data_IF_629040852172
#
_entry.id   IF_629040852172
#
_cell.length_a   1.000
_cell.length_b   1.000
_cell.length_c   1.000
_cell.angle_alpha   90.00
_cell.angle_beta   90.00
_cell.angle_gamma   90.00
#
_symmetry.space_group_name_H-M   'P 1'
#
loop_
_entity.id
_entity.type
_entity.pdbx_description
1 polymer ?
#
# COMPACT_ATOMS: atom_id res chain seq x y z
N UNK A 1 1.55 -2.69 -14.13
CA UNK A 1 0.50 -1.86 -14.78
C UNK A 1 1.64 -1.31 -15.65
N UNK A 2 1.40 -1.04 -17.27
CA UNK A 2 2.13 -0.90 -17.64
C UNK A 2 1.50 0.10 -18.42
N UNK A 3 2.53 1.45 -19.17
CA UNK A 3 2.43 2.65 -19.82
C UNK A 3 2.66 2.41 -21.28
N UNK A 4 1.61 2.14 -21.45
CA UNK A 4 1.33 1.30 -23.04
C UNK A 4 0.07 0.72 -23.74
N UNK A 5 -0.67 1.04 -24.61
CA UNK A 5 -1.25 0.57 -25.15
C UNK A 5 -1.42 -0.61 -25.37
N UNK A 6 -3.03 -1.49 -25.32
CA UNK A 6 -3.02 -2.75 -25.31
C UNK A 6 -2.47 -3.07 -26.94
N UNK A 7 -2.33 -4.65 -26.63
CA UNK A 7 -1.60 -5.13 -28.41
C UNK A 7 -3.00 -5.03 -29.14
N UNK A 8 -3.35 -4.94 -30.11
CA UNK A 8 -4.43 -4.60 -31.45
C UNK A 8 -5.39 -3.15 -30.48
N UNK A 9 -5.50 -2.41 -29.77
CA UNK A 9 -6.15 -1.19 -29.76
C UNK A 9 -5.22 -0.07 -30.09
N UNK A 10 -5.79 0.84 -31.25
CA UNK A 10 -4.61 2.15 -31.49
C UNK A 10 -3.88 2.14 -32.56
N UNK A 11 -3.83 3.19 -33.05
CA UNK A 11 -2.93 3.19 -34.72
C UNK A 11 -1.94 2.63 -35.18
N UNK A 12 -1.00 1.81 -34.17
CA UNK A 12 0.06 0.98 -34.53
C UNK A 12 -0.38 -0.22 -34.20
N UNK A 13 -0.38 -1.21 -35.50
CA UNK A 13 0.10 -2.40 -35.29
C UNK A 13 1.02 -2.54 -34.05
N UNK A 14 1.35 -3.07 -33.21
CA UNK A 14 2.23 -2.64 -32.49
C UNK A 14 3.11 -3.83 -31.81
N UNK A 15 3.77 -3.93 -32.69
CA UNK A 15 5.24 -4.59 -32.38
C UNK A 15 5.40 -4.76 -31.25
N UNK A 16 5.86 -3.24 -30.63
CA UNK A 16 6.05 -2.85 -29.56
C UNK A 16 5.51 -3.58 -28.41
N UNK A 17 3.74 -3.52 -28.45
CA UNK A 17 2.95 -4.12 -27.67
C UNK A 17 3.31 -5.44 -27.60
N UNK A 18 2.95 -6.03 -28.66
CA UNK A 18 3.25 -7.25 -28.55
C UNK A 18 4.51 -8.12 -27.96
N UNK A 19 5.64 -6.96 -28.30
CA UNK A 19 6.87 -7.62 -27.57
C UNK A 19 6.84 -7.82 -25.87
N UNK A 20 6.03 -6.60 -25.19
CA UNK A 20 6.28 -6.12 -23.95
C UNK A 20 5.18 -7.28 -23.34
N UNK A 21 4.16 -7.31 -24.33
CA UNK A 21 3.01 -8.33 -23.83
C UNK A 21 4.00 -10.52 -23.40
N UNK A 22 4.43 -10.73 -24.49
CA UNK A 22 5.20 -11.28 -24.53
C UNK A 22 6.64 -11.85 -23.41
N UNK A 23 7.02 -10.73 -23.24
CA UNK A 23 8.55 -10.53 -22.63
C UNK A 23 7.45 -10.35 -20.87
N UNK A 24 6.38 -9.70 -20.66
CA UNK A 24 6.11 -9.54 -19.56
C UNK A 24 5.15 -11.15 -19.14
N UNK A 25 4.76 -11.90 -19.86
CA UNK A 25 4.51 -12.87 -20.10
C UNK A 25 4.95 -13.72 -19.48
N UNK A 26 5.98 -13.80 -19.28
CA UNK A 26 7.17 -14.89 -18.77
C UNK A 26 7.67 -14.62 -17.20
N UNK A 27 7.24 -13.52 -16.92
CA UNK A 27 7.61 -12.77 -15.46
C UNK A 27 6.44 -12.47 -14.87
N UNK A 28 4.47 -12.64 -14.89
CA UNK A 28 3.68 -12.53 -14.32
C UNK A 28 2.37 -13.25 -14.99
N UNK A 29 1.33 -13.36 -14.85
CA UNK A 29 -0.20 -13.79 -15.19
C UNK A 29 -0.89 -12.44 -15.98
N UNK A 30 -0.81 -12.98 -17.61
CA UNK A 30 -0.93 -12.15 -18.74
C UNK A 30 -2.56 -11.20 -17.89
N UNK A 31 -3.65 -12.28 -17.14
CA UNK A 31 -5.40 -11.64 -16.60
C UNK A 31 -4.80 -10.43 -15.80
N UNK A 32 -3.58 -10.25 -15.32
CA UNK A 32 -3.22 -9.20 -14.05
C UNK A 32 -2.50 -8.05 -14.90
N UNK A 33 -2.23 -7.81 -16.14
CA UNK A 33 -2.24 -6.38 -16.52
C UNK A 33 -2.60 -6.15 -17.11
N UNK A 34 -2.40 -4.56 -16.30
CA UNK A 34 -3.16 -3.46 -16.73
C UNK A 34 -2.21 -2.27 -17.58
N UNK A 35 -2.79 -2.39 -18.73
CA UNK A 35 -2.36 -1.24 -19.72
C UNK A 35 -3.15 -0.03 -19.64
N UNK A 36 -2.14 1.03 -19.21
CA UNK A 36 -2.30 2.21 -18.69
C UNK A 36 -2.04 3.33 -19.72
N UNK A 37 -2.40 2.66 -21.44
CA UNK A 37 -2.15 4.04 -22.50
C UNK A 37 -0.31 4.63 -22.72
N UNK A 38 0.18 5.82 -22.65
CA UNK A 38 0.70 6.54 -23.11
C UNK A 38 1.76 6.00 -22.18
N UNK A 39 3.46 6.48 -22.48
CA UNK A 39 4.09 6.46 -21.23
C UNK A 39 4.27 7.04 -20.39
N UNK A 40 4.30 6.74 -19.07
CA UNK A 40 4.23 7.06 -18.05
C UNK A 40 3.04 7.06 -17.37
N UNK A 41 1.75 6.34 -18.19
CA UNK A 41 0.96 6.33 -17.30
C UNK A 41 0.75 5.11 -16.32
N UNK A 42 1.40 3.95 -16.96
CA UNK A 42 1.98 2.84 -16.05
C UNK A 42 2.36 3.24 -14.23
N UNK A 43 3.60 4.24 -14.77
CA UNK A 43 3.82 4.83 -13.29
C UNK A 43 2.73 5.50 -12.75
N UNK A 44 2.11 6.73 -13.42
CA UNK A 44 1.08 7.23 -12.41
C UNK A 44 0.50 6.29 -11.97
N UNK A 45 -0.10 5.30 -12.73
CA UNK A 45 -1.58 4.24 -11.85
C UNK A 45 -0.38 3.51 -10.40
N UNK A 46 0.57 3.51 -11.16
CA UNK A 46 1.59 2.43 -9.58
C UNK A 46 1.68 3.80 -8.39
N UNK A 47 1.92 5.04 -8.97
CA UNK A 47 1.92 5.96 -7.42
C UNK A 47 0.73 6.30 -7.05
N UNK A 48 -0.39 6.27 -7.64
CA UNK A 48 -1.32 6.84 -6.98
C UNK A 48 -2.06 5.22 -6.01
N UNK A 49 -2.02 3.87 -6.66
CA UNK A 49 -2.22 2.80 -5.98
C UNK A 49 -1.32 2.84 -4.65
N UNK A 50 -0.17 3.31 -4.89
CA UNK A 50 0.94 2.93 -3.46
C UNK A 50 0.33 4.56 -2.36
N UNK A 51 0.37 5.31 -3.16
CA UNK A 51 -0.66 6.81 -2.50
C UNK A 51 -1.40 6.08 -1.40
N UNK A 52 -2.90 5.73 -1.86
CA UNK A 52 -3.36 4.90 -1.22
C UNK A 52 -3.12 3.97 -0.09
N UNK A 53 -2.29 2.69 -0.77
CA UNK A 53 -2.18 1.61 0.09
C UNK A 53 -1.55 2.15 1.25
N UNK A 54 -0.39 2.74 1.03
CA UNK A 54 0.69 3.54 2.85
C UNK A 54 -0.13 4.20 3.36
N UNK A 55 -0.87 5.13 2.63
CA UNK A 55 -1.95 6.29 3.52
C UNK A 55 -3.38 5.33 4.44
N UNK A 56 -3.78 3.84 3.91
CA UNK A 56 -4.50 3.28 3.97
C UNK A 56 -3.93 2.13 5.43
N UNK A 57 -2.49 1.66 5.02
CA UNK A 57 -2.22 0.74 6.39
C UNK A 57 -1.98 2.03 7.95
N UNK A 58 -1.65 3.30 7.58
CA UNK A 58 -2.05 4.08 8.63
C UNK A 58 -3.11 3.98 9.58
N UNK A 59 -3.93 4.27 8.21
CA UNK A 59 -5.69 4.62 9.05
C UNK A 59 -6.08 3.28 9.51
N UNK A 60 -5.51 2.14 9.17
CA UNK A 60 -6.51 0.65 9.50
C UNK A 60 -5.45 0.55 11.25
N UNK A 61 -4.45 0.75 10.84
CA UNK A 61 -3.51 1.01 12.60
C UNK A 61 -4.22 1.60 13.52
N UNK A 62 -4.62 2.78 12.84
CA UNK A 62 -5.45 3.97 14.18
C UNK A 62 -7.32 3.02 14.36
N UNK A 63 -7.43 2.97 13.31
CA UNK A 63 -9.31 2.43 13.71
C UNK A 63 -8.92 1.07 14.19
N UNK A 64 -7.80 0.27 13.98
CA UNK A 64 -7.88 -0.66 14.80
C UNK A 64 -7.44 -0.66 16.09
N UNK A 65 -6.87 0.08 16.78
CA UNK A 65 -6.17 0.83 17.94
C UNK A 65 -7.63 1.35 18.23
N UNK A 66 -8.33 1.89 18.10
CA UNK A 66 -9.23 2.45 18.42
C UNK A 66 -10.65 1.87 19.13
N UNK A 67 -10.73 0.97 18.23
CA UNK A 67 -12.08 -0.13 18.05
C UNK A 67 -11.41 -1.05 19.25
N UNK A 68 -10.26 -1.24 19.14
CA UNK A 68 -9.59 -2.33 20.43
C UNK A 68 -9.91 -1.90 22.22
N UNK A 69 -9.30 -0.64 22.22
CA UNK A 69 -9.16 0.32 22.92
C UNK A 69 -10.37 0.82 23.68
N UNK A 70 -11.73 0.61 22.64
CA UNK A 70 -12.88 0.61 23.10
C UNK A 70 -13.64 -0.66 23.36
N UNK A 71 -12.86 -1.51 23.56
CA UNK A 71 -13.35 -2.74 24.03
C UNK A 71 -13.68 -4.11 22.99
N UNK A 72 -13.52 -3.60 21.50
CA UNK A 72 -14.06 -4.72 20.92
C UNK A 72 -12.94 -5.77 20.43
N UNK A 73 -13.47 -7.22 20.57
CA UNK A 73 -12.05 -7.96 20.36
C UNK A 73 -11.69 -7.94 18.73
N UNK A 74 -10.00 -8.27 18.35
CA UNK A 74 -9.52 -7.50 17.33
C UNK A 74 -10.30 -8.55 16.26
N UNK A 75 -10.60 -9.58 16.28
CA UNK A 75 -10.85 -10.37 15.35
C UNK A 75 -12.24 -9.93 14.88
N UNK A 76 -13.50 -9.97 15.77
CA UNK A 76 -14.47 -9.25 15.20
C UNK A 76 -14.36 -7.80 14.85
N UNK A 77 -13.62 -7.26 15.37
CA UNK A 77 -13.26 -5.48 14.88
C UNK A 77 -12.89 -5.75 12.90
N UNK A 78 -11.82 -6.47 12.60
CA UNK A 78 -11.80 -7.15 11.03
C UNK A 78 -12.72 -7.94 10.92
N UNK A 79 -13.57 -8.06 11.25
CA UNK A 79 -14.43 -9.21 10.51
C UNK A 79 -15.71 -7.70 10.15
N UNK A 80 -16.47 -6.82 11.09
CA UNK A 80 -16.88 -5.53 10.51
C UNK A 80 -16.43 -4.89 9.66
N UNK A 81 -14.69 -4.60 9.56
CA UNK A 81 -13.95 -3.97 8.83
C UNK A 81 -14.47 -4.46 7.05
N UNK A 82 -14.09 -6.00 7.36
CA UNK A 82 -14.30 -6.71 5.75
C UNK A 82 -15.62 -6.23 5.24
N UNK A 83 -16.63 -7.01 6.26
CA UNK A 83 -17.75 -6.87 5.86
C UNK A 83 -18.57 -5.18 5.36
N UNK A 84 -17.50 -4.38 5.59
CA UNK A 84 -18.31 -2.89 5.58
C UNK A 84 -17.97 -1.93 4.79
N UNK A 85 -18.00 -0.88 4.40
CA UNK A 85 -17.02 -0.03 3.86
C UNK A 85 -15.62 0.66 4.33
N UNK A 86 -15.31 -0.10 5.32
CA UNK A 86 -13.76 0.01 5.51
C UNK A 86 -12.82 -0.68 4.87
N UNK A 87 -13.67 -1.63 4.08
CA UNK A 87 -12.92 -2.89 3.69
C UNK A 87 -11.81 -2.24 2.21
N UNK A 88 -10.40 -3.16 2.74
CA UNK A 88 -9.43 -2.94 1.39
C UNK A 88 -8.37 -4.27 2.05
N UNK A 89 -7.55 -4.03 0.69
CA UNK A 89 -6.48 -5.14 0.67
C UNK A 89 -5.76 -5.23 1.51
N UNK A 90 -5.96 -4.02 2.12
CA UNK A 90 -4.80 -3.40 3.52
C UNK A 90 -4.89 -4.13 4.41
N UNK A 91 -7.01 -3.95 4.65
CA UNK A 91 -7.08 -4.31 6.11
C UNK A 91 -7.37 -6.01 6.30
N UNK A 92 -7.43 -6.36 4.58
CA UNK A 92 -7.20 -7.61 4.58
C UNK A 92 -5.90 -9.02 4.57
N UNK A 93 -5.08 -7.94 3.92
CA UNK A 93 -4.06 -8.89 4.14
C UNK A 93 -2.78 -8.35 4.42
N UNK A 94 -2.70 -6.79 4.95
CA UNK A 94 -1.59 -5.91 5.59
C UNK A 94 -2.44 -5.75 7.10
N UNK A 95 -2.95 -5.77 7.71
CA UNK A 95 -3.82 -5.96 8.82
C UNK A 95 -2.68 -5.56 9.86
N UNK A 96 -2.22 -4.27 10.86
CA UNK A 96 -1.23 -4.69 11.79
C UNK A 96 -1.19 -4.71 12.80
N UNK A 97 -2.39 -5.41 13.43
CA UNK A 97 -2.42 -6.17 14.53
C UNK A 97 -2.06 -7.80 14.73
N UNK A 98 -1.23 -8.00 15.79
CA UNK A 98 -1.24 -9.24 15.20
C UNK A 98 -1.89 -10.86 15.57
N UNK A 99 -2.11 -11.67 15.01
CA UNK A 99 -2.70 -12.63 15.17
C UNK A 99 -4.10 -12.43 14.93
N UNK A 100 -4.34 -11.17 13.97
CA UNK A 100 -6.03 -10.96 13.50
C UNK A 100 -5.85 -11.56 12.01
N UNK A 101 -4.89 -11.58 10.90
CA UNK A 101 -4.77 -12.41 9.55
C UNK A 101 -3.59 -12.73 9.58
N UNK A 102 -3.90 -14.59 10.23
CA UNK A 102 -2.34 -15.15 10.03
C UNK A 102 -1.68 -15.12 8.88
N UNK A 103 -2.09 -14.81 7.55
CA UNK A 103 -0.97 -14.34 6.66
C UNK A 103 -0.06 -12.87 7.11
N UNK A 104 -0.53 -12.42 7.84
CA UNK A 104 -0.19 -11.06 7.39
C UNK A 104 1.40 -10.68 8.40
N UNK A 105 1.76 -9.61 7.90
CA UNK A 105 3.25 -9.46 8.39
C UNK A 105 3.31 -9.75 9.93
N UNK A 106 2.17 -8.69 10.02
CA UNK A 106 2.50 -8.39 11.72
C UNK A 106 1.98 -9.97 12.51
N UNK A 107 1.56 -10.75 11.90
CA UNK A 107 1.37 -11.85 12.69
C UNK A 107 2.35 -12.87 12.63
N UNK A 108 3.79 -12.15 11.70
CA UNK A 108 4.83 -12.64 11.82
C UNK A 108 6.03 -12.38 12.02
N UNK A 109 6.05 -11.17 13.45
CA UNK A 109 6.99 -10.63 13.80
C UNK A 109 6.98 -9.44 12.98
N UNK A 110 6.49 -8.99 11.86
CA UNK A 110 6.74 -8.21 10.88
C UNK A 110 8.08 -8.10 9.95
N UNK A 111 8.00 -9.78 9.67
CA UNK A 111 8.63 -9.97 8.71
C UNK A 111 8.84 -10.27 7.16
N UNK A 112 9.43 -9.45 6.63
CA UNK A 112 9.19 -9.53 5.03
C UNK A 112 7.66 -9.17 4.48
N UNK A 113 7.72 -7.59 4.07
CA UNK A 113 6.90 -6.72 3.44
C UNK A 113 7.09 -5.90 2.70
N UNK A 114 6.88 -4.79 2.79
CA UNK A 114 7.11 -3.79 2.14
C UNK A 114 7.80 -2.49 3.66
N UNK A 115 8.98 -2.44 3.55
CA UNK A 115 9.56 -1.91 4.27
C UNK A 115 9.11 -0.33 4.72
N UNK A 116 9.40 -0.12 6.32
CA UNK A 116 8.78 0.99 6.83
C UNK A 116 9.49 2.38 6.12
N UNK A 117 10.52 2.02 5.31
CA UNK A 117 11.38 3.63 5.31
C UNK A 117 11.58 3.86 3.55
N UNK A 118 10.39 2.88 3.50
CA UNK A 118 9.45 2.47 1.30
C UNK A 118 8.45 3.11 1.81
N UNK A 119 7.75 3.55 2.62
CA UNK A 119 6.60 3.54 3.28
C UNK A 119 6.85 5.62 2.59
N UNK A 120 7.75 6.21 3.55
CA UNK A 120 8.29 7.41 3.33
C UNK A 120 8.36 8.05 1.83
N UNK A 121 8.86 6.78 1.31
CA UNK A 121 9.70 7.09 -0.50
C UNK A 121 8.09 7.12 -1.24
N UNK A 122 7.78 6.25 -1.00
CA UNK A 122 6.40 6.02 -1.74
C UNK A 122 5.04 6.66 -1.86
N UNK A 123 4.66 7.63 -0.60
CA UNK A 123 3.99 8.65 0.06
C UNK A 123 4.69 9.81 -0.68
N UNK A 124 5.95 9.98 -0.39
CA UNK A 124 6.64 11.34 -1.27
C UNK A 124 6.35 11.09 -2.91
N UNK A 125 6.83 10.32 -3.31
CA UNK A 125 6.67 10.44 -4.91
C UNK A 125 5.08 10.52 -5.35
N UNK A 126 4.03 10.11 -4.22
CA UNK A 126 2.68 10.77 -4.38
C UNK A 126 2.41 11.90 -4.08
N UNK A 127 2.57 12.77 -2.92
CA UNK A 127 2.89 13.89 -2.81
C UNK A 127 3.43 14.96 -3.89
N UNK A 128 4.61 14.72 -4.34
CA UNK A 128 5.35 15.42 -5.80
C UNK A 128 4.19 15.21 -6.78
N UNK A 129 3.94 13.98 -7.41
CA UNK A 129 2.78 13.52 -8.53
C UNK A 129 1.26 14.04 -8.43
N UNK A 130 0.95 14.40 -7.40
CA UNK A 130 -0.51 15.17 -7.09
C UNK A 130 -0.19 16.91 -7.23
N UNK A 131 0.64 17.00 -6.28
CA UNK A 131 1.16 19.06 -6.84
C UNK A 131 1.56 19.44 -8.05
N UNK A 132 2.11 18.40 -9.10
CA UNK A 132 2.68 18.11 -10.83
C UNK A 132 1.08 18.54 -11.18
N UNK A 133 0.42 18.13 -10.64
CA UNK A 133 -1.12 18.50 -11.23
C UNK A 133 -1.82 18.83 -10.85
N UNK A 134 -2.10 19.62 -9.85
CA UNK A 134 -3.11 21.10 -9.02
C UNK A 134 -3.55 20.29 -8.13
N UNK A 135 -3.26 18.90 -7.74
CA UNK A 135 -3.84 18.11 -6.19
C UNK A 135 -2.88 19.06 -5.05
N UNK A 136 -3.84 19.21 -4.29
CA UNK A 136 -3.63 19.60 -2.96
C UNK A 136 -3.35 17.95 -2.04
N UNK A 137 -2.16 17.31 -1.71
CA UNK A 137 -2.15 16.30 -1.26
C UNK A 137 -2.48 15.96 0.52
N UNK A 138 -3.37 16.57 0.94
CA UNK A 138 -3.14 17.08 2.49
C UNK A 138 -3.27 15.85 3.43
N UNK A 139 -4.16 14.38 2.95
CA UNK A 139 -4.14 13.58 3.69
C UNK A 139 -2.86 12.56 3.61
N UNK A 140 -1.76 12.66 2.67
CA UNK A 140 -0.45 12.05 2.74
C UNK A 140 0.76 12.60 2.92
N UNK A 141 0.32 14.05 3.05
CA UNK A 141 1.12 15.65 3.21
C UNK A 141 1.39 15.35 5.42
N UNK A 142 -0.15 14.73 5.55
CA UNK A 142 -0.31 13.94 7.06
C UNK A 142 0.54 12.87 7.26
N UNK A 143 0.26 11.80 6.56
CA UNK A 143 0.83 10.47 6.77
C UNK A 143 2.09 10.69 6.70
N UNK A 144 2.94 11.30 5.50
CA UNK A 144 4.22 11.24 5.58
C UNK A 144 5.04 11.74 6.73
N UNK A 145 4.40 12.64 7.51
CA UNK A 145 5.16 12.84 8.67
C UNK A 145 5.30 12.14 9.54
N UNK A 146 4.32 11.10 10.10
CA UNK A 146 3.86 9.80 10.58
C UNK A 146 4.98 8.83 10.49
N UNK A 147 5.07 8.85 8.94
CA UNK A 147 5.72 7.41 8.44
C UNK A 147 7.13 7.93 8.47
N UNK A 148 7.62 9.13 8.61
CA UNK A 148 9.15 9.52 8.79
C UNK A 148 10.00 9.13 10.38
N UNK A 149 8.70 9.65 11.17
CA UNK A 149 9.08 9.31 12.67
C UNK A 149 9.15 7.82 13.04
N UNK A 150 8.31 6.89 12.28
CA UNK A 150 7.88 5.39 12.11
C UNK A 150 9.02 4.83 11.81
N UNK A 151 9.73 5.59 10.52
CA UNK A 151 10.99 5.25 10.26
C UNK A 151 12.64 5.35 10.72
N UNK A 152 12.41 6.02 11.87
CA UNK A 152 13.17 6.45 12.11
C UNK A 152 13.48 5.50 13.86
N UNK A 153 11.89 4.62 14.27
CA UNK A 153 11.83 4.09 15.27
C UNK A 153 12.12 2.71 15.33
N UNK A 154 13.20 2.40 16.29
CA UNK A 154 14.00 1.18 16.07
C UNK A 154 12.87 -0.41 16.07
N UNK A 155 11.61 -0.09 16.61
CA UNK A 155 10.61 -0.84 16.32
C UNK A 155 10.36 -1.04 15.20
N UNK A 156 10.34 -0.41 14.00
CA UNK A 156 9.68 -0.01 12.64
C UNK A 156 10.67 -0.33 12.21
N UNK A 157 12.14 0.34 12.12
CA UNK A 157 13.27 0.09 11.38
C UNK A 157 13.36 -1.32 10.58
N UNK A 158 13.48 -1.50 9.37
CA UNK A 158 13.86 -2.71 9.01
C UNK A 158 12.94 -3.66 9.00
N UNK A 159 11.80 -3.11 9.49
CA UNK A 159 10.38 -4.18 9.17
C UNK A 159 9.57 -3.83 8.22
N UNK A 160 8.59 -4.66 7.82
CA UNK A 160 7.27 -4.46 7.09
C UNK A 160 6.71 -3.06 7.85
N UNK A 161 5.63 -2.31 6.85
CA UNK A 161 4.80 -0.72 7.17
C UNK A 161 3.91 -1.58 8.26
N UNK A 162 3.54 -2.16 8.41
CA UNK A 162 2.09 -2.51 9.35
C UNK A 162 2.98 -2.69 10.95
N UNK A 163 4.50 -2.75 10.89
CA UNK A 163 4.73 -1.90 12.39
C UNK A 163 4.84 -1.03 12.77
N UNK A 164 4.30 0.18 12.29
CA UNK A 164 3.58 1.28 12.56
C UNK A 164 3.01 1.12 13.98
N UNK A 165 2.19 -0.31 14.31
CA UNK A 165 1.42 -0.98 15.05
C UNK A 165 2.26 -0.23 16.00
N UNK A 166 3.13 -0.46 16.88
CA UNK A 166 3.94 -0.46 17.69
C UNK A 166 4.19 1.13 17.49
N UNK A 167 4.78 1.77 16.50
CA UNK A 167 5.05 3.09 17.01
C UNK A 167 3.67 3.81 17.60
N UNK A 168 2.45 3.54 16.20
CA UNK A 168 1.25 4.73 17.47
C UNK A 168 0.66 3.88 18.75
N UNK A 169 0.73 3.02 19.30
CA UNK A 169 0.40 2.00 20.60
C UNK A 169 1.65 2.39 21.38
N UNK A 170 2.60 2.54 21.29
CA UNK A 170 3.69 2.73 21.92
C UNK A 170 4.04 1.41 23.08
N UNK A 171 3.80 0.54 21.60
CA UNK A 171 3.93 -0.94 22.18
C UNK A 171 5.78 -1.27 22.19
N UNK A 172 6.08 -1.80 23.22
CA UNK A 172 7.59 -2.37 23.31
C UNK A 172 7.92 -3.36 22.93
N UNK A 173 8.75 -3.80 22.33
CA UNK A 173 9.28 -5.26 21.60
C UNK A 173 9.40 -5.91 22.86
N UNK A 174 9.23 -7.42 23.17
CA UNK A 174 9.46 -8.39 24.20
C UNK A 174 11.08 -9.04 23.98
#
# INVERSE_FOLDING_TARGET
>A
MIGHSKPGEGESSDAMAARIDHVLGMMGKPEKFFWCGKLGAGLAAKISNNYISCTFVLVIAEAMAMGIRNGIDPKLLHEVIHNSSGQSFMADHVNPVPGVVPHAPSSNNWRLGFKTQMMVKDIGLGVEAAKRVGIAPTMAEAAIEVWKKAAEDPRCIDRDGSSIWLYLNDIKDE
#
